data_IF_653194729131
#
_entry.id   IF_653194729131
#
_cell.length_a   1.000
_cell.length_b   1.000
_cell.length_c   1.000
_cell.angle_alpha   90.00
_cell.angle_beta   90.00
_cell.angle_gamma   90.00
#
_symmetry.space_group_name_H-M   'P 1'
#
loop_
_entity.id
_entity.type
_entity.pdbx_description
1 polymer ?
#
# COMPACT_ATOMS: atom_id res chain seq x y z
N UNK A 1 67.38 11.70 4.77
CA UNK A 1 66.90 12.89 6.07
C UNK A 1 65.36 13.23 6.11
N UNK A 2 64.68 12.94 7.32
CA UNK A 2 63.26 13.57 7.44
C UNK A 2 62.15 13.61 6.38
N UNK A 3 61.18 12.54 5.94
CA UNK A 3 60.32 12.31 7.09
C UNK A 3 59.14 13.46 7.80
N UNK A 4 58.18 13.47 7.56
CA UNK A 4 56.46 13.89 8.34
C UNK A 4 55.45 14.48 6.91
N UNK A 5 54.15 14.41 7.72
CA UNK A 5 53.43 13.27 8.28
C UNK A 5 51.93 13.63 7.77
N UNK A 6 51.33 12.62 7.72
CA UNK A 6 50.25 12.12 7.77
C UNK A 6 49.68 12.31 9.67
N UNK A 7 48.29 13.18 9.38
CA UNK A 7 47.57 13.41 10.60
C UNK A 7 46.00 13.36 10.14
N UNK A 8 45.03 12.75 10.16
CA UNK A 8 43.93 12.72 10.41
C UNK A 8 43.50 13.19 11.54
N UNK A 9 42.20 13.84 11.29
CA UNK A 9 41.80 14.23 12.41
C UNK A 9 40.29 14.13 12.70
N UNK A 10 39.17 13.51 13.52
CA UNK A 10 38.09 13.37 13.50
C UNK A 10 37.33 14.39 14.81
N UNK A 11 36.52 14.33 14.39
CA UNK A 11 35.44 14.69 15.42
C UNK A 11 35.39 16.70 16.44
N UNK A 12 34.16 17.37 16.33
CA UNK A 12 33.89 17.40 17.50
C UNK A 12 32.11 17.57 17.30
N UNK A 13 31.78 16.95 18.55
CA UNK A 13 29.77 16.79 18.23
C UNK A 13 29.49 18.22 18.95
N UNK A 14 28.83 19.11 18.95
CA UNK A 14 27.46 20.00 19.83
C UNK A 14 26.76 19.95 19.61
N UNK A 15 26.06 19.51 21.08
CA UNK A 15 24.67 19.04 21.57
C UNK A 15 24.38 21.05 21.28
N UNK A 16 22.98 21.32 21.08
CA UNK A 16 22.33 22.24 21.71
C UNK A 16 21.17 21.76 21.88
N UNK A 17 20.71 21.99 22.96
CA UNK A 17 19.55 21.84 24.27
C UNK A 17 18.66 23.46 23.48
N UNK A 18 17.85 23.24 22.70
CA UNK A 18 16.53 24.58 23.08
C UNK A 18 15.35 24.35 23.48
N UNK A 19 15.45 25.05 24.63
CA UNK A 19 13.85 25.46 24.72
C UNK A 19 12.90 26.32 24.31
N UNK A 20 11.63 25.71 24.01
CA UNK A 20 10.66 25.99 23.56
C UNK A 20 10.62 27.35 22.84
N UNK A 21 9.57 27.58 21.55
CA UNK A 21 8.82 28.18 21.05
C UNK A 21 7.55 27.76 20.51
N UNK A 22 6.61 28.29 21.35
CA UNK A 22 5.40 27.75 21.06
C UNK A 22 5.39 28.83 19.38
N UNK A 23 5.03 27.95 18.24
CA UNK A 23 4.58 28.27 17.04
C UNK A 23 3.12 28.50 17.02
N UNK A 24 1.83 29.31 17.05
CA UNK A 24 0.80 29.29 16.68
C UNK A 24 0.40 28.42 15.62
N UNK A 25 -0.56 27.97 15.58
CA UNK A 25 -1.29 26.86 15.07
C UNK A 25 -2.30 27.80 14.35
N UNK A 26 -1.79 28.52 12.84
CA UNK A 26 -2.82 29.36 12.29
C UNK A 26 -3.73 28.17 11.52
N UNK A 27 -4.87 28.18 11.81
CA UNK A 27 -6.36 27.14 10.99
C UNK A 27 -6.04 27.65 9.82
N UNK A 28 -5.35 26.32 9.43
CA UNK A 28 -5.78 25.82 7.71
C UNK A 28 -6.96 25.74 7.71
N UNK A 29 -7.80 25.90 6.77
CA UNK A 29 -9.38 25.02 6.03
C UNK A 29 -8.93 23.76 5.85
N UNK A 30 -8.45 22.71 6.33
CA UNK A 30 -8.39 21.14 6.25
C UNK A 30 -10.10 20.59 6.51
N UNK A 31 -10.75 19.98 5.97
CA UNK A 31 -11.97 19.67 5.95
C UNK A 31 -11.35 18.00 6.83
N UNK A 32 -12.30 17.82 7.58
CA UNK A 32 -12.19 16.43 8.43
C UNK A 32 -11.51 15.54 8.33
N UNK A 33 -10.95 15.25 6.71
CA UNK A 33 -10.26 14.26 6.19
C UNK A 33 -8.61 14.50 5.65
N UNK A 34 -8.47 15.49 6.49
CA UNK A 34 -7.05 15.90 6.21
C UNK A 34 -5.80 14.51 6.18
N UNK A 35 -5.49 14.36 5.06
CA UNK A 35 -4.31 12.74 5.16
C UNK A 35 -3.22 13.27 6.53
N UNK A 36 -3.79 12.27 7.54
CA UNK A 36 -2.34 12.19 8.54
C UNK A 36 -1.45 11.09 7.67
N UNK A 37 -0.30 11.56 8.27
CA UNK A 37 1.08 10.61 7.88
C UNK A 37 0.89 9.52 8.39
N UNK A 38 1.20 8.45 7.54
CA UNK A 38 1.28 7.07 8.03
C UNK A 38 1.92 7.15 9.15
N UNK A 39 1.21 6.00 9.87
CA UNK A 39 1.77 6.06 11.45
C UNK A 39 3.20 4.78 11.40
N UNK A 40 4.16 5.12 11.35
CA UNK A 40 5.42 4.13 11.51
C UNK A 40 5.70 3.66 12.67
N UNK A 41 4.97 2.58 12.62
CA UNK A 41 5.00 1.61 14.15
C UNK A 41 5.76 0.48 13.76
N UNK A 42 5.74 -0.59 12.82
CA UNK A 42 6.36 -1.53 12.59
C UNK A 42 7.50 -2.19 13.32
N UNK A 43 8.64 -1.05 13.34
CA UNK A 43 9.99 -1.14 13.77
C UNK A 43 10.11 -0.93 15.21
N UNK A 44 9.29 -0.38 15.88
CA UNK A 44 9.52 -0.22 17.14
C UNK A 44 8.93 -2.06 17.70
N UNK A 45 7.85 -2.74 17.40
CA UNK A 45 7.35 -3.71 17.58
C UNK A 45 7.87 -5.15 17.24
N UNK A 46 8.93 -5.22 16.02
CA UNK A 46 9.56 -5.98 15.37
C UNK A 46 10.75 -6.24 16.38
N UNK A 47 10.88 -7.22 17.16
CA UNK A 47 11.53 -7.23 18.87
C UNK A 47 12.77 -7.72 18.22
N UNK A 48 12.47 -9.16 17.43
CA UNK A 48 13.50 -9.93 16.90
C UNK A 48 14.49 -9.34 15.60
N UNK A 49 14.23 -8.56 15.06
CA UNK A 49 14.41 -7.65 13.42
C UNK A 49 14.26 -8.88 12.71
N UNK A 50 13.48 -9.74 12.62
CA UNK A 50 13.57 -10.57 11.70
C UNK A 50 12.67 -9.98 10.28
N UNK A 51 12.08 -8.44 10.29
CA UNK A 51 11.58 -7.54 9.32
C UNK A 51 9.89 -8.12 9.45
N UNK A 52 9.32 -8.60 10.30
CA UNK A 52 8.29 -9.23 10.17
C UNK A 52 7.84 -9.29 11.60
N UNK A 53 6.23 -9.19 12.01
CA UNK A 53 5.65 -8.95 13.30
C UNK A 53 4.69 -10.35 13.60
N UNK A 54 5.26 -11.70 14.48
CA UNK A 54 4.68 -12.73 14.85
C UNK A 54 3.43 -12.03 15.55
N UNK A 55 2.52 -13.18 15.96
CA UNK A 55 1.34 -12.55 16.71
C UNK A 55 1.55 -12.35 17.97
N UNK A 56 2.23 -12.09 18.94
CA UNK A 56 2.48 -11.36 20.17
C UNK A 56 2.95 -10.15 19.70
N UNK A 57 3.63 -9.56 18.57
CA UNK A 57 4.12 -8.36 18.38
C UNK A 57 3.45 -7.85 17.91
N UNK A 58 2.22 -8.23 16.95
CA UNK A 58 1.07 -8.00 16.10
C UNK A 58 -0.13 -7.58 16.99
N UNK A 59 -0.37 -8.33 18.21
CA UNK A 59 -1.12 -7.33 19.46
C UNK A 59 -0.66 -6.93 19.80
N UNK A 60 0.61 -6.54 20.62
CA UNK A 60 0.97 -5.78 20.98
C UNK A 60 1.04 -4.19 20.18
N UNK A 61 1.40 -4.41 18.71
CA UNK A 61 1.51 -3.12 17.95
C UNK A 61 0.11 -2.84 17.92
N UNK A 62 -1.13 -3.57 17.62
CA UNK A 62 -2.44 -3.02 17.67
C UNK A 62 -3.08 -2.83 18.84
N UNK A 63 -2.47 -2.75 20.43
CA UNK A 63 -3.16 -1.95 21.39
C UNK A 63 -2.23 -0.81 21.56
N UNK A 64 -1.21 -0.61 20.86
CA UNK A 64 -0.28 1.03 21.02
C UNK A 64 -0.67 1.66 20.00
N UNK A 65 -1.39 1.28 18.71
CA UNK A 65 -2.13 1.78 17.56
C UNK A 65 -3.99 2.31 18.20
N UNK A 66 -4.21 1.07 18.86
CA UNK A 66 -5.29 1.67 19.56
C UNK A 66 -5.17 2.89 20.15
N UNK A 67 -4.13 3.15 21.31
CA UNK A 67 -4.19 3.88 22.10
C UNK A 67 -3.33 5.03 21.59
N UNK A 68 -2.76 4.77 20.34
CA UNK A 68 -2.38 6.44 19.84
C UNK A 68 -3.92 7.00 19.10
N UNK A 69 -4.99 6.38 18.88
CA UNK A 69 -5.79 6.57 18.08
C UNK A 69 -7.16 7.08 18.83
N UNK A 70 -6.89 6.69 20.28
CA UNK A 70 -8.08 7.20 21.33
C UNK A 70 -9.26 6.61 20.43
N UNK A 71 -10.46 7.53 20.57
CA UNK A 71 -11.80 7.71 20.20
C UNK A 71 -11.72 7.80 18.47
N UNK A 72 -10.89 8.24 17.90
CA UNK A 72 -11.27 8.55 16.66
C UNK A 72 -11.70 7.39 15.93
N UNK A 73 -12.89 8.24 15.24
CA UNK A 73 -14.01 6.98 14.77
C UNK A 73 -13.75 6.61 13.29
N UNK A 74 -12.64 5.10 13.54
CA UNK A 74 -12.91 4.20 12.19
C UNK A 74 -14.02 3.54 12.17
N UNK A 75 -14.58 3.16 10.89
CA UNK A 75 -15.82 2.68 10.89
C UNK A 75 -15.70 1.47 11.59
N UNK A 76 -16.73 1.02 12.28
CA UNK A 76 -17.13 0.21 13.50
C UNK A 76 -16.68 -1.04 13.49
N UNK A 77 -16.71 -1.93 13.78
CA UNK A 77 -16.16 -3.19 13.45
C UNK A 77 -17.17 -3.81 13.43
N UNK A 78 -17.32 -4.43 12.01
CA UNK A 78 -18.40 -5.58 12.65
C UNK A 78 -17.64 -6.95 12.20
N UNK A 79 -18.02 -7.59 13.43
CA UNK A 79 -18.00 -8.57 14.05
C UNK A 79 -18.33 -9.50 12.75
N UNK A 80 -17.69 -10.06 11.66
CA UNK A 80 -17.83 -11.17 11.01
C UNK A 80 -17.35 -12.84 11.59
N UNK A 81 -18.66 -13.38 12.36
CA UNK A 81 -18.77 -14.43 12.68
C UNK A 81 -18.80 -15.66 11.26
N UNK A 82 -18.14 -15.00 10.76
CA UNK A 82 -17.96 -16.35 9.15
C UNK A 82 -17.51 -17.80 9.87
N UNK A 83 -18.28 -18.63 9.78
CA UNK A 83 -17.63 -19.85 10.10
C UNK A 83 -16.31 -20.31 9.11
N UNK A 84 -15.28 -20.76 9.30
CA UNK A 84 -14.23 -21.04 8.26
C UNK A 84 -14.37 -22.26 7.75
N UNK A 85 -15.42 -22.71 7.04
CA UNK A 85 -15.46 -23.75 6.42
C UNK A 85 -14.89 -24.63 5.58
N UNK A 86 -13.59 -23.68 5.00
CA UNK A 86 -12.44 -24.72 4.45
C UNK A 86 -11.52 -24.91 5.31
N UNK A 87 -10.12 -25.70 4.89
CA UNK A 87 -8.70 -25.28 5.60
C UNK A 87 -8.23 -24.59 4.13
N UNK A 88 -7.49 -24.42 4.31
CA UNK A 88 -5.90 -23.76 2.88
C UNK A 88 -6.12 -25.15 1.82
N UNK A 89 -6.13 -26.47 1.90
CA UNK A 89 -6.15 -27.56 1.07
C UNK A 89 -7.60 -27.51 0.29
N UNK A 90 -8.57 -27.42 1.22
CA UNK A 90 -9.63 -26.54 0.71
C UNK A 90 -10.00 -25.83 -0.42
N UNK A 91 -9.41 -25.00 -0.01
CA UNK A 91 -9.34 -23.11 -0.75
C UNK A 91 -7.89 -23.81 -2.21
N UNK A 92 -7.25 -24.47 -2.25
CA UNK A 92 -6.07 -25.13 -3.00
C UNK A 92 -7.09 -25.78 -4.31
N UNK A 93 -8.32 -26.56 -3.46
CA UNK A 93 -8.82 -27.42 -4.67
C UNK A 93 -9.94 -26.05 -5.16
N UNK A 94 -10.22 -25.71 -4.66
CA UNK A 94 -11.89 -24.51 -5.15
C UNK A 94 -10.80 -23.44 -5.95
N UNK A 95 -9.67 -23.30 -6.03
CA UNK A 95 -8.75 -22.26 -6.61
C UNK A 95 -8.61 -23.23 -8.08
N UNK A 96 -8.03 -24.19 -8.43
CA UNK A 96 -7.95 -24.58 -9.45
C UNK A 96 -9.43 -25.62 -9.89
N UNK A 97 -10.17 -25.05 -9.25
CA UNK A 97 -11.38 -25.74 -10.00
C UNK A 97 -12.07 -24.20 -10.66
N UNK A 98 -11.41 -23.29 -10.28
CA UNK A 98 -11.89 -21.92 -10.66
C UNK A 98 -10.89 -21.57 -11.91
N UNK A 99 -9.98 -21.81 -11.66
CA UNK A 99 -8.79 -21.81 -12.49
C UNK A 99 -9.29 -21.11 -13.87
N UNK A 100 -8.50 -20.09 -15.06
CA UNK A 100 -8.90 -20.56 -16.50
C UNK A 100 -8.27 -21.63 -17.50
N UNK A 101 -9.06 -21.94 -18.09
CA UNK A 101 -8.74 -22.98 -18.91
C UNK A 101 -7.39 -22.60 -19.66
N UNK A 102 -7.50 -21.58 -20.15
CA UNK A 102 -6.01 -20.94 -21.19
C UNK A 102 -5.30 -20.09 -20.37
N UNK A 103 -4.06 -20.26 -20.74
CA UNK A 103 -2.98 -19.40 -20.25
C UNK A 103 -3.31 -17.90 -20.48
N UNK A 104 -3.39 -17.13 -19.53
CA UNK A 104 -3.53 -15.93 -19.65
C UNK A 104 -2.60 -15.37 -18.73
N UNK A 105 -2.42 -13.66 -18.94
CA UNK A 105 -1.62 -13.27 -17.92
C UNK A 105 -2.58 -12.43 -16.73
N UNK A 106 -2.00 -12.44 -15.36
CA UNK A 106 -2.56 -11.80 -14.78
C UNK A 106 -3.62 -10.46 -15.01
N UNK A 107 -3.38 -9.60 -15.85
CA UNK A 107 -4.17 -8.22 -16.08
C UNK A 107 -5.03 -8.48 -17.39
N UNK A 108 -4.88 -9.77 -17.86
CA UNK A 108 -5.93 -10.17 -19.22
C UNK A 108 -7.23 -9.68 -18.81
N UNK A 109 -7.52 -8.97 -19.92
CA UNK A 109 -9.53 -8.31 -19.39
C UNK A 109 -10.45 -9.30 -20.09
N UNK A 110 -9.81 -10.23 -20.76
CA UNK A 110 -10.73 -11.46 -20.97
C UNK A 110 -10.97 -12.79 -19.92
N UNK A 111 -10.31 -12.82 -18.78
CA UNK A 111 -9.55 -13.32 -18.13
C UNK A 111 -10.63 -13.40 -16.55
N UNK A 112 -11.77 -13.70 -16.18
CA UNK A 112 -12.17 -13.36 -14.71
C UNK A 112 -11.47 -14.96 -13.81
N UNK A 113 -10.55 -14.01 -13.15
CA UNK A 113 -9.65 -14.81 -12.24
C UNK A 113 -9.89 -14.69 -10.50
N UNK A 114 -10.28 -15.74 -9.82
CA UNK A 114 -10.52 -15.74 -8.22
C UNK A 114 -9.37 -16.07 -7.70
N UNK A 115 -9.30 -15.13 -6.64
CA UNK A 115 -8.11 -14.69 -5.61
C UNK A 115 -8.66 -15.34 -4.51
N UNK A 116 -7.99 -16.39 -3.86
CA UNK A 116 -8.32 -16.58 -2.26
C UNK A 116 -7.22 -16.38 -1.46
N UNK A 117 -7.88 -15.25 -0.53
CA UNK A 117 -6.74 -14.62 0.82
C UNK A 117 -7.59 -15.70 2.13
N UNK A 118 -6.25 -16.24 2.46
CA UNK A 118 -6.85 -17.04 3.84
C UNK A 118 -6.05 -16.11 4.97
N UNK A 119 -6.80 -15.53 5.81
CA UNK A 119 -6.11 -15.42 7.02
C UNK A 119 -6.13 -16.51 8.22
N UNK A 120 -5.05 -16.41 9.16
CA UNK A 120 -4.99 -17.77 10.14
C UNK A 120 -5.30 -16.93 11.66
N UNK A 121 -5.31 -15.54 11.51
CA UNK A 121 -6.70 -14.89 12.54
C UNK A 121 -7.90 -15.09 12.66
N UNK A 122 -8.96 -15.33 13.82
CA UNK A 122 -10.32 -15.04 13.51
C UNK A 122 -10.74 -13.26 13.66
N UNK A 123 -9.53 -12.51 13.95
CA UNK A 123 -9.93 -11.10 14.42
C UNK A 123 -9.42 -10.35 13.20
N UNK A 124 -8.84 -11.28 11.92
CA UNK A 124 -8.22 -10.53 10.98
C UNK A 124 -8.89 -9.24 10.11
N UNK A 125 -10.01 -8.96 9.94
CA UNK A 125 -11.11 -7.59 9.58
C UNK A 125 -10.37 -6.77 10.60
N UNK A 126 -10.59 -6.81 12.19
CA UNK A 126 -10.34 -5.96 13.18
C UNK A 126 -8.93 -5.70 12.73
N UNK A 127 -8.16 -6.58 12.88
CA UNK A 127 -6.40 -6.14 12.59
C UNK A 127 -6.16 -5.26 11.52
N UNK A 128 -6.79 -5.88 10.09
CA UNK A 128 -6.63 -5.10 9.44
C UNK A 128 -7.06 -3.26 9.19
N UNK A 129 -8.33 -3.26 10.23
CA UNK A 129 -9.10 -2.04 10.44
C UNK A 129 -8.16 -1.10 11.68
N UNK A 130 -7.40 -2.06 12.25
CA UNK A 130 -6.76 -0.83 13.33
C UNK A 130 -5.66 -0.60 12.93
N UNK A 131 -4.35 -1.53 11.41
CA UNK A 131 -3.73 -0.96 10.71
C UNK A 131 -4.09 0.00 9.57
N UNK A 132 -4.95 0.28 9.23
CA UNK A 132 -5.60 1.20 8.64
C UNK A 132 -4.64 2.51 8.41
N UNK A 133 -3.43 3.02 7.70
CA UNK A 133 -3.01 4.13 7.95
C UNK A 133 -1.67 3.65 8.58
N UNK A 134 -0.87 2.52 9.13
CA UNK A 134 0.00 2.25 9.47
C UNK A 134 0.54 1.75 8.73
N UNK A 135 2.16 1.18 9.06
CA UNK A 135 3.11 0.55 8.08
C UNK A 135 3.11 -1.16 8.39
N UNK A 136 2.23 -1.48 9.19
CA UNK A 136 1.77 -2.95 9.69
C UNK A 136 0.99 -3.42 8.12
N UNK A 137 1.52 -4.69 7.39
CA UNK A 137 1.03 -5.36 6.74
C UNK A 137 0.25 -6.69 7.51
N UNK A 138 -1.05 -7.03 7.48
CA UNK A 138 -1.60 -8.36 8.28
C UNK A 138 -0.93 -9.21 7.02
N UNK A 139 -0.63 -10.55 7.57
CA UNK A 139 -0.08 -11.96 6.69
C UNK A 139 -1.34 -12.65 6.44
N UNK A 140 -1.45 -12.99 5.37
CA UNK A 140 -2.40 -14.18 4.69
C UNK A 140 -1.93 -14.97 3.48
N UNK A 141 -1.90 -16.04 3.44
CA UNK A 141 -1.84 -17.06 2.51
C UNK A 141 -3.04 -16.53 1.15
N UNK A 142 -2.27 -16.29 -0.16
CA UNK A 142 -2.62 -15.72 -1.11
C UNK A 142 -2.99 -17.34 -2.31
N UNK A 143 -3.98 -17.77 -2.83
CA UNK A 143 -4.32 -18.97 -3.50
C UNK A 143 -4.96 -18.26 -4.69
N UNK A 144 -4.12 -18.83 -5.87
CA UNK A 144 -4.36 -18.07 -7.64
C UNK A 144 -4.53 -19.56 -8.31
N UNK A 145 -5.46 -19.37 -9.27
CA UNK A 145 -5.31 -20.83 -10.17
C UNK A 145 -4.94 -22.40 -9.36
N UNK A 146 -5.21 -22.54 -7.83
CA UNK A 146 -4.80 -23.81 -7.40
C UNK A 146 -3.39 -23.70 -6.70
N UNK A 147 -2.56 -22.53 -6.96
CA UNK A 147 -1.06 -22.50 -6.71
C UNK A 147 -0.99 -21.41 -5.23
N UNK A 148 -0.65 -21.79 -4.22
CA UNK A 148 -0.34 -20.93 -2.84
C UNK A 148 0.95 -20.60 -2.97
N UNK A 149 0.42 -18.98 -2.76
CA UNK A 149 1.72 -18.03 -2.26
C UNK A 149 1.80 -17.42 -0.59
N UNK A 150 1.94 -18.02 0.17
CA UNK A 150 1.96 -17.78 1.58
C UNK A 150 3.03 -16.67 2.00
N UNK A 151 2.33 -15.95 3.08
CA UNK A 151 2.89 -14.55 4.02
C UNK A 151 3.42 -13.93 2.80
N UNK A 152 1.89 -13.64 2.05
CA UNK A 152 2.18 -12.04 1.26
C UNK A 152 1.04 -11.07 2.62
N UNK A 153 1.27 -9.64 2.48
CA UNK A 153 1.20 -8.91 3.40
C UNK A 153 0.07 -8.36 2.78
N UNK A 154 -1.27 -8.05 3.56
CA UNK A 154 -2.45 -7.35 3.21
C UNK A 154 -2.59 -6.20 4.28
N UNK A 155 -3.06 -5.24 3.45
CA UNK A 155 -3.82 -4.11 3.68
C UNK A 155 -4.69 -3.58 3.03
N UNK A 156 -5.52 -2.89 4.44
CA UNK A 156 -6.58 -2.03 3.96
C UNK A 156 -6.28 -0.63 3.15
N UNK A 157 -6.74 -0.07 1.42
CA UNK A 157 -6.08 1.04 0.76
C UNK A 157 -7.46 2.01 0.62
N UNK A 158 -6.61 3.18 0.27
CA UNK A 158 -7.45 4.28 -0.17
C UNK A 158 -7.95 5.06 0.97
N UNK A 159 -8.66 6.69 0.36
CA UNK A 159 -8.63 7.56 1.67
C UNK A 159 -10.19 7.49 1.43
N UNK A 160 -10.81 8.48 0.82
CA UNK A 160 -12.42 8.58 0.36
C UNK A 160 -12.80 6.71 0.38
N UNK A 161 -12.18 6.16 -0.17
CA UNK A 161 -13.41 4.86 -1.00
C UNK A 161 -13.40 3.88 0.94
N UNK A 162 -12.28 4.38 2.04
CA UNK A 162 -12.37 3.27 3.13
C UNK A 162 -13.43 4.48 3.79
N UNK A 163 -13.22 5.52 3.94
CA UNK A 163 -14.37 6.24 4.38
C UNK A 163 -15.61 6.14 4.07
N UNK A 164 -16.06 6.18 3.08
CA UNK A 164 -17.18 6.70 2.62
C UNK A 164 -17.81 5.55 1.97
N UNK A 165 -17.40 3.99 2.57
CA UNK A 165 -17.84 2.70 2.65
C UNK A 165 -18.37 2.48 4.23
N UNK A 166 -17.99 3.55 5.03
CA UNK A 166 -18.53 2.97 6.53
C UNK A 166 -18.23 2.19 7.25
N UNK A 167 -19.29 1.13 7.92
CA UNK A 167 -19.48 0.23 8.19
C UNK A 167 -19.31 -1.75 7.39
N UNK A 168 -19.42 -0.28 5.07
CA UNK A 168 -19.41 -1.68 4.58
C UNK A 168 -18.38 -2.31 4.58
N UNK A 169 -18.05 -4.22 5.09
CA UNK A 169 -16.87 -4.38 4.58
C UNK A 169 -16.48 -4.28 3.45
N UNK A 170 -17.17 -4.23 2.20
CA UNK A 170 -16.36 -4.00 1.24
C UNK A 170 -15.55 -2.61 1.10
N UNK A 171 -13.53 -3.08 1.43
CA UNK A 171 -12.70 -2.33 1.52
C UNK A 171 -11.85 -2.76 0.54
N UNK A 172 -10.76 -1.57 -0.13
CA UNK A 172 -10.18 -1.83 -1.27
C UNK A 172 -9.14 -2.42 -0.41
N UNK A 173 -8.28 -3.29 -0.99
CA UNK A 173 -7.35 -3.96 -0.44
C UNK A 173 -5.61 -3.36 -0.95
N UNK A 174 -4.72 -3.65 -0.53
CA UNK A 174 -3.52 -3.79 -1.29
C UNK A 174 -2.57 -4.93 -0.93
N UNK A 175 -2.31 -6.11 -1.63
CA UNK A 175 -1.55 -7.10 -1.05
C UNK A 175 -0.15 -7.24 -1.79
N UNK A 176 0.81 -7.55 -0.83
CA UNK A 176 2.43 -7.47 -1.05
C UNK A 176 2.92 -8.58 -1.14
N UNK A 177 2.88 -9.15 -2.66
CA UNK A 177 2.61 -10.62 -2.99
C UNK A 177 4.20 -11.34 -2.27
N UNK A 178 5.40 -9.94 -2.46
CA UNK A 178 6.57 -10.43 -1.49
C UNK A 178 7.13 -10.07 -0.59
N UNK A 179 6.17 -9.84 0.67
CA UNK A 179 6.35 -9.72 2.10
C UNK A 179 7.22 -10.25 2.82
N UNK A 180 6.56 -11.59 2.84
CA UNK A 180 7.65 -12.37 3.62
C UNK A 180 8.50 -13.00 3.11
N UNK A 181 8.10 -13.13 1.24
CA UNK A 181 9.44 -14.24 0.42
C UNK A 181 9.61 -13.00 -0.65
N UNK A 182 10.92 -12.30 -0.51
CA UNK A 182 11.11 -10.89 -1.81
C UNK A 182 11.14 -11.43 -2.60
N UNK A 183 11.35 -12.76 -3.18
CA UNK A 183 11.38 -13.43 -4.93
C UNK A 183 10.27 -13.96 -5.31
N UNK A 184 8.84 -13.75 -3.71
CA UNK A 184 7.70 -14.48 -4.80
C UNK A 184 6.78 -13.50 -6.01
N UNK A 185 6.55 -14.04 -6.70
CA UNK A 185 5.98 -13.24 -7.59
C UNK A 185 4.43 -13.65 -8.23
N UNK A 186 3.73 -13.02 -8.11
CA UNK A 186 2.40 -13.38 -9.07
C UNK A 186 2.18 -12.89 -10.58
N UNK A 187 2.24 -14.14 -11.18
CA UNK A 187 2.61 -13.98 -12.69
C UNK A 187 3.33 -12.78 -12.92
N UNK A 188 4.58 -12.57 -12.42
CA UNK A 188 5.85 -11.50 -12.43
C UNK A 188 5.16 -10.46 -11.75
N UNK A 189 4.07 -9.77 -11.07
CA UNK A 189 3.97 -8.85 -10.07
C UNK A 189 4.18 -9.17 -8.80
N UNK A 190 5.01 -8.06 -7.89
CA UNK A 190 5.30 -8.26 -6.14
C UNK A 190 3.94 -7.71 -4.96
N UNK A 191 2.96 -6.46 -6.46
CA UNK A 191 2.25 -6.16 -5.34
C UNK A 191 0.58 -6.14 -6.12
N UNK A 192 -0.27 -6.49 -5.62
CA UNK A 192 -2.12 -6.29 -6.32
C UNK A 192 -2.48 -4.92 -5.58
N UNK A 193 -2.91 -4.46 -6.03
CA UNK A 193 -4.49 -3.35 -5.57
C UNK A 193 -5.54 -4.07 -5.83
N UNK A 194 -6.41 -4.16 -4.93
CA UNK A 194 -7.85 -4.55 -5.20
C UNK A 194 -8.52 -3.21 -4.70
N UNK A 195 -9.58 -3.01 -5.58
CA UNK A 195 -10.74 -1.23 -5.54
C UNK A 195 -11.84 -1.67 -5.20
N UNK A 196 -12.52 -1.28 -4.27
CA UNK A 196 -13.73 -1.92 -3.84
C UNK A 196 -14.98 -0.93 -4.91
N UNK A 197 -14.60 -0.23 -5.54
CA UNK A 197 -15.24 0.54 -6.77
C UNK A 197 -16.46 1.35 -5.87
N UNK A 198 -16.69 2.03 -4.91
CA UNK A 198 -17.58 2.03 -3.93
C UNK A 198 -18.02 3.78 -4.71
N UNK A 199 -17.10 4.17 -5.41
CA UNK A 199 -17.50 5.58 -6.53
C UNK A 199 -17.74 5.13 -7.60
N UNK A 200 -17.84 3.77 -8.32
CA UNK A 200 -18.49 3.45 -9.53
C UNK A 200 -19.18 2.44 -9.95
N UNK A 201 -20.57 2.43 -10.08
CA UNK A 201 -21.85 1.48 -9.67
C UNK A 201 -21.61 0.89 -11.44
N UNK A 202 -20.89 0.97 -11.87
CA UNK A 202 -20.55 0.25 -13.18
C UNK A 202 -19.83 -0.71 -13.14
N UNK A 203 -18.72 -0.75 -12.05
CA UNK A 203 -16.91 -1.36 -12.26
C UNK A 203 -16.27 -1.04 -13.11
N UNK A 204 -16.75 -0.58 -14.44
CA UNK A 204 -16.04 -0.47 -15.89
C UNK A 204 -15.04 0.59 -15.78
N UNK A 205 -15.37 2.03 -15.22
CA UNK A 205 -14.57 3.47 -15.56
C UNK A 205 -13.17 2.98 -15.48
N UNK A 206 -12.53 2.27 -14.39
CA UNK A 206 -10.90 2.06 -14.41
C UNK A 206 -10.44 1.22 -15.03
N UNK A 207 -11.29 0.00 -15.41
CA UNK A 207 -10.30 -0.60 -16.61
C UNK A 207 -10.81 -0.15 -17.79
N UNK A 208 -11.49 0.30 -18.54
CA UNK A 208 -12.49 1.18 -19.50
C UNK A 208 -10.97 2.22 -19.59
N UNK A 209 -10.92 2.82 -19.17
CA UNK A 209 -9.91 4.25 -18.94
C UNK A 209 -8.51 3.72 -18.79
N UNK A 210 -7.62 2.52 -17.93
CA UNK A 210 -6.77 1.71 -18.25
C UNK A 210 -6.48 1.42 -19.56
N UNK A 211 -7.59 0.48 -20.36
CA UNK A 211 -7.81 0.25 -21.63
C UNK A 211 -7.56 1.31 -23.16
N UNK A 212 -8.17 2.21 -22.56
CA UNK A 212 -8.10 3.36 -23.72
C UNK A 212 -6.41 4.18 -23.53
N UNK A 213 -6.36 4.58 -22.36
CA UNK A 213 -5.10 5.37 -22.07
C UNK A 213 -3.98 3.89 -22.37
N UNK A 214 -4.02 3.08 -22.47
CA UNK A 214 -2.55 2.06 -22.85
C UNK A 214 -2.30 2.46 -23.97
N UNK A 215 -3.28 3.04 -25.21
CA UNK A 215 -2.92 2.82 -26.14
C UNK A 215 -2.27 4.24 -27.23
N UNK A 216 -2.02 4.96 -25.85
CA UNK A 216 -1.36 6.55 -26.27
C UNK A 216 -0.58 6.71 -25.05
N UNK A 217 -0.79 6.50 -23.68
CA UNK A 217 0.77 6.83 -22.81
C UNK A 217 0.97 5.43 -22.12
N UNK A 218 2.46 5.65 -21.04
CA UNK A 218 2.29 4.50 -20.47
C UNK A 218 0.98 4.44 -19.12
N UNK A 219 0.32 3.30 -18.53
CA UNK A 219 -0.63 3.23 -18.39
C UNK A 219 -0.66 1.99 -17.57
N UNK A 220 -1.39 1.78 -16.28
CA UNK A 220 -1.83 0.82 -15.53
C UNK A 220 -2.28 0.37 -15.65
N UNK A 221 -2.03 -1.14 -16.01
CA UNK A 221 -2.99 -2.33 -16.05
C UNK A 221 -4.28 -2.46 -15.18
N UNK A 222 -5.54 -2.80 -15.91
CA UNK A 222 -6.46 -3.36 -14.65
C UNK A 222 -7.39 -4.09 -15.67
N UNK A 223 -8.11 -5.26 -14.36
CA UNK A 223 -8.79 -6.22 -14.77
C UNK A 223 -10.12 -6.31 -14.05
N UNK A 224 -11.12 -7.18 -13.58
CA UNK A 224 -11.79 -7.38 -12.66
C UNK A 224 -11.74 -8.99 -12.58
N UNK A 225 -11.48 -8.96 -11.26
CA UNK A 225 -11.29 -10.51 -10.01
C UNK A 225 -12.30 -10.41 -9.08
N UNK A 226 -12.70 -11.82 -9.17
CA UNK A 226 -13.54 -12.31 -7.78
C UNK A 226 -12.35 -12.43 -6.65
N UNK A 227 -12.73 -11.91 -5.41
CA UNK A 227 -12.13 -12.23 -4.28
C UNK A 227 -12.61 -13.10 -3.22
N UNK A 228 -12.30 -14.05 -2.79
CA UNK A 228 -12.58 -15.18 -1.63
C UNK A 228 -11.96 -14.97 -0.57
N UNK A 229 -12.38 -14.53 0.42
CA UNK A 229 -11.46 -14.43 2.08
C UNK A 229 -11.94 -15.28 2.75
N UNK A 230 -11.29 -16.18 3.60
CA UNK A 230 -11.21 -17.39 4.07
C UNK A 230 -12.88 -18.41 3.64
N UNK A 231 -12.75 -18.54 2.46
CA UNK A 231 -13.81 -19.29 2.36
C UNK A 231 -15.23 -18.70 2.03
N UNK A 232 -15.40 -17.40 1.79
CA UNK A 232 -16.69 -16.48 1.90
C UNK A 232 -16.44 -15.89 0.68
N UNK A 233 -17.16 -15.85 -0.15
CA UNK A 233 -17.42 -14.48 -1.70
C UNK A 233 -17.60 -13.09 -0.85
N UNK A 234 -16.64 -12.49 -1.35
CA UNK A 234 -16.32 -11.04 -1.44
C UNK A 234 -16.66 -10.34 -2.95
N UNK A 235 -16.91 -11.10 -3.54
CA UNK A 235 -17.69 -10.70 -4.65
C UNK A 235 -16.29 -10.15 -5.67
N UNK A 236 -17.02 -8.86 -6.81
CA UNK A 236 -15.90 -8.61 -7.86
C UNK A 236 -15.48 -7.48 -7.40
N UNK A 237 -13.66 -7.50 -7.47
CA UNK A 237 -13.11 -6.40 -7.57
C UNK A 237 -12.49 -5.76 -8.73
N UNK A 238 -12.09 -4.59 -8.73
CA UNK A 238 -10.98 -4.62 -9.97
C UNK A 238 -9.95 -4.23 -9.56
N UNK A 239 -8.94 -5.09 -9.71
CA UNK A 239 -7.47 -4.94 -9.99
C UNK A 239 -6.39 -4.55 -11.04
N UNK A 240 -6.09 -3.77 -10.20
CA UNK A 240 -5.20 -2.14 -10.72
C UNK A 240 -3.98 -2.75 -10.39
N UNK A 241 -3.25 -2.88 -11.28
CA UNK A 241 -1.64 -2.93 -11.35
C UNK A 241 -0.90 -1.74 -10.29
N UNK A 242 -0.02 -2.03 -9.77
CA UNK A 242 0.81 -0.62 -8.10
C UNK A 242 2.03 0.23 -9.58
N UNK A 243 1.70 1.15 -9.49
CA UNK A 243 3.01 1.99 -9.90
C UNK A 243 4.10 1.77 -9.52
N UNK A 244 5.13 0.88 -9.46
CA UNK A 244 6.57 0.81 -8.91
C UNK A 244 7.30 0.76 -9.78
N UNK A 245 8.34 -0.28 -9.31
CA UNK A 245 9.46 -0.30 -10.45
C UNK A 245 9.37 -1.38 -11.74
N UNK A 246 8.17 -2.32 -11.43
CA UNK A 246 7.59 -2.89 -12.03
C UNK A 246 7.38 -2.64 -13.39
N UNK A 247 6.36 -1.50 -13.18
CA UNK A 247 5.72 -0.26 -14.22
C UNK A 247 6.72 -0.01 -15.26
N UNK A 248 8.22 0.69 -14.20
CA UNK A 248 9.27 1.35 -14.78
C UNK A 248 10.06 0.14 -15.46
N UNK A 249 10.48 -0.63 -15.28
CA UNK A 249 10.74 -1.93 -15.81
C UNK A 249 10.27 -2.39 -17.34
N UNK A 250 8.82 -2.19 -16.88
CA UNK A 250 7.69 -2.70 -18.32
C UNK A 250 7.97 -1.60 -19.57
N UNK A 251 7.69 -0.31 -18.99
CA UNK A 251 7.63 0.44 -19.85
C UNK A 251 8.38 1.52 -20.73
N UNK A 252 9.54 1.16 -19.84
CA UNK A 252 10.99 2.32 -20.20
C UNK A 252 12.09 1.58 -19.95
N UNK A 253 12.31 -0.11 -19.53
CA UNK A 253 13.16 -0.89 -19.45
C UNK A 253 13.91 -0.97 -18.99
N UNK A 254 13.59 -0.20 -17.92
CA UNK A 254 14.46 0.33 -16.20
C UNK A 254 14.04 0.12 -15.02
N UNK A 255 14.21 -0.34 -14.17
CA UNK A 255 13.61 -0.48 -12.69
C UNK A 255 13.61 0.68 -11.61
N UNK A 256 14.72 1.78 -12.42
CA UNK A 256 15.62 2.88 -11.72
C UNK A 256 14.38 4.33 -12.71
N UNK A 257 13.99 5.58 -11.71
CA UNK A 257 13.42 6.63 -11.93
C UNK A 257 12.80 7.34 -10.70
N UNK A 258 12.34 8.40 -11.19
CA UNK A 258 12.30 9.26 -10.29
C UNK A 258 10.40 9.75 -10.02
N UNK A 259 9.77 8.68 -9.01
CA UNK A 259 8.76 8.68 -9.03
C UNK A 259 7.64 9.45 -8.18
N UNK A 260 7.18 10.23 -8.59
CA UNK A 260 5.87 11.39 -7.77
C UNK A 260 4.48 11.23 -7.53
N UNK A 261 4.13 11.47 -6.80
CA UNK A 261 2.58 11.02 -5.90
C UNK A 261 2.30 12.36 -5.57
N UNK A 262 0.93 12.57 -5.93
CA UNK A 262 -0.29 13.57 -5.73
C UNK A 262 -1.04 13.08 -4.51
N UNK A 263 -0.58 13.39 -3.64
CA UNK A 263 -1.76 12.47 -2.59
C UNK A 263 -2.76 13.19 -2.45
N UNK A 264 -4.28 12.67 -1.73
CA UNK A 264 -5.34 13.05 -1.91
C UNK A 264 -5.07 14.05 -0.94
N UNK A 265 -6.33 15.06 -0.59
CA UNK A 265 -6.19 16.08 0.63
C UNK A 265 -5.22 17.05 0.84
N UNK A 266 -4.12 17.63 -0.18
CA UNK A 266 -2.94 18.56 -0.06
C UNK A 266 -3.47 19.38 -1.06
N UNK A 267 -3.38 20.53 -0.10
CA UNK A 267 -3.65 21.85 -0.32
C UNK A 267 -3.02 22.86 -1.72
N UNK A 268 -1.66 21.84 -2.18
CA UNK A 268 -1.32 23.29 -2.79
C UNK A 268 -1.13 22.70 -4.62
N UNK A 269 -0.99 22.98 -5.35
CA UNK A 269 -1.32 23.14 -6.63
C UNK A 269 -0.53 22.16 -7.43
N UNK A 270 -1.57 20.52 -7.69
CA UNK A 270 -0.57 19.52 -8.04
C UNK A 270 -0.83 19.30 -9.60
N UNK A 271 -1.10 20.79 -10.44
CA UNK A 271 -0.82 20.70 -11.99
C UNK A 271 -0.01 21.47 -12.35
N UNK A 272 1.62 20.73 -11.74
CA UNK A 272 2.90 21.27 -12.07
C UNK A 272 3.03 22.67 -12.56
N UNK A 273 3.05 23.31 -11.09
CA UNK A 273 2.65 24.95 -11.28
C UNK A 273 4.05 25.00 -10.73
N UNK A 274 5.00 26.34 -11.32
CA UNK A 274 5.93 26.99 -11.08
C UNK A 274 6.02 27.46 -9.62
N UNK A 275 5.93 26.69 -8.87
CA UNK A 275 5.60 27.52 -7.30
C UNK A 275 6.98 28.26 -6.62
N UNK A 276 8.00 28.25 -7.39
CA UNK A 276 9.64 29.31 -7.02
C UNK A 276 10.71 27.93 -7.20
N UNK A 277 11.75 28.62 -7.14
CA UNK A 277 13.16 27.73 -7.16
C UNK A 277 13.65 26.83 -5.74
N UNK A 278 12.69 26.91 -4.85
CA UNK A 278 13.15 26.40 -3.84
C UNK A 278 12.47 24.65 -3.82
N UNK A 279 12.90 23.66 -3.46
CA UNK A 279 12.13 22.72 -3.11
C UNK A 279 11.36 22.25 -2.29
N UNK A 280 11.30 23.20 -1.03
CA UNK A 280 10.31 23.44 0.19
C UNK A 280 8.49 23.69 -0.42
N UNK A 281 8.57 24.38 -1.71
CA UNK A 281 7.61 25.06 -1.89
C UNK A 281 6.73 24.06 -2.86
N UNK A 282 7.21 22.73 -2.54
CA UNK A 282 6.50 21.69 -3.58
C UNK A 282 6.42 20.55 -2.76
N UNK A 283 6.85 20.39 -1.48
CA UNK A 283 6.69 19.42 -0.23
C UNK A 283 5.17 19.21 0.12
N UNK A 284 4.61 20.61 0.19
CA UNK A 284 3.50 20.29 0.51
C UNK A 284 2.69 19.83 -0.60
N UNK A 285 2.54 19.07 -1.84
CA UNK A 285 2.03 19.02 -3.14
C UNK A 285 2.51 17.69 -3.69
N UNK A 286 3.41 17.29 -3.40
CA UNK A 286 4.13 16.34 -3.73
C UNK A 286 4.95 15.17 -3.09
N UNK A 287 4.74 14.15 -3.44
CA UNK A 287 5.53 13.06 -3.08
C UNK A 287 6.65 12.19 -3.37
N UNK A 288 7.38 12.33 -2.68
CA UNK A 288 8.61 11.41 -3.89
C UNK A 288 8.60 10.25 -3.13
N UNK A 289 8.17 9.06 -4.35
CA UNK A 289 7.89 7.61 -4.04
C UNK A 289 9.07 6.84 -4.01
N UNK A 290 10.32 7.42 -4.06
CA UNK A 290 11.65 6.65 -4.88
C UNK A 290 12.86 7.77 -3.78
N UNK A 291 12.93 6.25 -2.90
CA UNK A 291 14.08 6.42 -2.18
C UNK A 291 15.70 6.93 -2.74
N UNK A 292 16.44 7.56 -1.71
CA UNK A 292 18.10 7.91 -2.39
C UNK A 292 17.67 8.69 -3.99
N UNK A 293 17.06 9.98 -3.73
CA UNK A 293 16.59 10.36 -5.41
C UNK A 293 17.77 12.39 -5.63
N UNK A 294 19.23 11.84 -5.18
CA UNK A 294 19.63 13.26 -5.46
C UNK A 294 19.25 14.13 -6.71
N UNK A 295 18.89 15.71 -6.01
CA UNK A 295 18.17 16.29 -7.13
C UNK A 295 16.79 16.25 -7.77
N UNK A 296 16.40 15.19 -7.39
CA UNK A 296 14.94 15.02 -7.77
C UNK A 296 13.86 16.06 -7.56
N UNK A 297 14.18 16.73 -6.21
CA UNK A 297 13.52 17.71 -6.21
C UNK A 297 13.49 18.93 -7.36
N UNK A 298 15.11 19.17 -7.79
CA UNK A 298 14.88 20.28 -8.48
C UNK A 298 15.31 19.82 -9.94
N UNK A 299 14.88 18.34 -10.09
CA UNK A 299 14.19 17.75 -11.54
C UNK A 299 13.19 18.20 -11.54
N UNK A 300 12.13 18.08 -10.27
CA UNK A 300 10.17 18.39 -10.86
C UNK A 300 10.62 19.75 -11.05
N UNK A 301 11.45 20.92 -10.42
CA UNK A 301 10.81 22.29 -10.52
C UNK A 301 11.30 22.67 -12.47
N UNK A 302 11.93 21.62 -12.66
CA UNK A 302 12.56 22.29 -14.07
C UNK A 302 11.46 21.60 -15.12
N UNK A 303 10.70 20.65 -14.85
CA UNK A 303 9.11 20.54 -15.62
C UNK A 303 8.12 21.29 -15.89
#
# INVERSE_FOLDING_TARGET
MTKSGMRSASILLVLFIGVGAAAHAQAGFGGPWGHEPRLEVFAMFDKDNNGRLNDREMQSARNHVRELRGNESLPEHIRFYLPVTLGLLGDIRKSAASAPKDRADLYDENTFRTLYLRFSSPGWFDELTDFFNTDVEVPANLIVDGEAYPGVGVHFRGSSSYFMTRNSPKKSFNISIDYEKGSQRLYGYRTLNLLNNNADPSFLREVLFSRISHSYIPALKANFVKLVINGENWGVYTSVEQFNNDFLSEWFGTSGGVRWKIPPGRSGPGALFYNGPDPEDYKSSFELQTDDSPGAWYSLIEL
#
